data_IF_957949015968
#
_entry.id   IF_957949015968
#
_cell.length_a   1.000
_cell.length_b   1.000
_cell.length_c   1.000
_cell.angle_alpha   90.00
_cell.angle_beta   90.00
_cell.angle_gamma   90.00
#
_symmetry.space_group_name_H-M   'P 1'
#
loop_
_entity.id
_entity.type
_entity.pdbx_description
1 polymer ?
#
# COMPACT_ATOMS: atom_id res chain seq x y z
N UNK A 1 -7.95 -4.02 15.70
CA UNK A 1 -7.40 -4.37 17.03
C UNK A 1 -5.89 -5.56 16.67
N UNK A 2 -4.62 -4.54 17.01
CA UNK A 2 -3.06 -5.27 16.81
C UNK A 2 -3.53 -6.41 18.26
N UNK A 3 -4.52 -6.52 19.05
CA UNK A 3 -4.47 -7.32 20.06
C UNK A 3 -4.47 -8.63 20.70
N UNK A 4 -4.67 -9.34 19.43
CA UNK A 4 -5.42 -10.85 19.47
C UNK A 4 -4.17 -11.56 18.60
N UNK A 5 -3.43 -12.34 19.34
CA UNK A 5 -2.42 -13.06 19.20
C UNK A 5 -2.92 -14.65 19.47
N UNK A 6 -3.93 -14.41 18.47
CA UNK A 6 -4.60 -16.12 18.01
C UNK A 6 -3.95 -16.71 16.83
N UNK A 7 -3.99 -17.83 17.04
CA UNK A 7 -2.83 -18.70 16.59
C UNK A 7 -2.91 -18.43 14.89
N UNK A 8 -4.01 -18.29 13.76
CA UNK A 8 -3.77 -17.92 12.83
C UNK A 8 -2.88 -16.68 12.78
N UNK A 9 -2.65 -15.94 13.09
CA UNK A 9 -1.64 -14.40 13.16
C UNK A 9 -0.45 -14.55 13.11
N UNK A 10 -0.06 -16.15 14.16
CA UNK A 10 1.01 -16.90 14.54
C UNK A 10 1.47 -17.58 13.11
N UNK A 11 0.80 -18.21 12.80
CA UNK A 11 1.42 -19.39 11.59
C UNK A 11 1.42 -18.19 10.66
N UNK A 12 0.76 -17.28 10.23
CA UNK A 12 0.88 -16.08 9.05
C UNK A 12 2.69 -15.32 9.23
N UNK A 13 2.82 -15.07 10.51
CA UNK A 13 4.02 -14.51 11.02
C UNK A 13 5.17 -15.77 10.91
N UNK A 14 4.98 -16.61 11.32
CA UNK A 14 5.84 -17.90 11.03
C UNK A 14 6.27 -18.00 9.72
N UNK A 15 5.21 -18.07 8.88
CA UNK A 15 5.14 -18.63 7.38
C UNK A 15 5.94 -17.60 6.29
N UNK A 16 5.73 -16.09 6.70
CA UNK A 16 6.17 -15.09 6.08
C UNK A 16 8.08 -15.27 6.54
N UNK A 17 8.04 -15.20 7.76
CA UNK A 17 9.51 -14.86 8.32
C UNK A 17 10.35 -15.96 7.92
N UNK A 18 9.41 -17.31 7.60
CA UNK A 18 9.62 -18.79 7.46
C UNK A 18 10.61 -18.49 5.13
N UNK A 19 9.56 -17.86 5.02
CA UNK A 19 9.75 -17.37 3.65
C UNK A 19 11.35 -16.63 3.32
N UNK A 20 11.07 -15.11 4.07
CA UNK A 20 12.40 -14.85 4.18
C UNK A 20 13.55 -15.38 4.10
N UNK A 21 13.52 -16.05 5.63
CA UNK A 21 14.81 -16.52 5.79
C UNK A 21 15.10 -17.83 4.85
N UNK A 22 14.58 -18.88 4.33
CA UNK A 22 14.73 -18.84 3.10
C UNK A 22 14.91 -18.77 1.42
N UNK A 23 14.50 -17.18 1.62
CA UNK A 23 15.02 -16.86 0.60
C UNK A 23 16.66 -15.95 1.18
N UNK A 24 16.99 -16.11 2.36
CA UNK A 24 18.91 -15.75 2.72
C UNK A 24 18.86 -14.64 3.19
N UNK A 25 17.52 -13.84 3.92
CA UNK A 25 17.34 -12.73 4.65
C UNK A 25 17.73 -13.20 5.79
N UNK A 26 19.11 -12.43 6.42
CA UNK A 26 19.89 -12.53 8.07
C UNK A 26 18.35 -12.17 8.89
N UNK A 27 18.76 -12.40 9.66
CA UNK A 27 17.59 -12.07 11.10
C UNK A 27 17.31 -10.23 11.07
N UNK A 28 17.92 -9.54 10.80
CA UNK A 28 17.72 -7.86 11.11
C UNK A 28 17.41 -7.75 9.69
N UNK A 29 17.81 -8.41 8.26
CA UNK A 29 17.36 -7.75 6.99
C UNK A 29 15.62 -8.64 6.89
N UNK A 30 15.32 -10.04 7.33
CA UNK A 30 13.88 -10.74 7.55
C UNK A 30 12.79 -9.41 8.35
N UNK A 31 13.08 -9.61 9.46
CA UNK A 31 12.51 -8.36 10.42
C UNK A 31 11.99 -7.08 9.58
N UNK A 32 12.97 -5.97 9.23
CA UNK A 32 13.19 -5.03 8.01
C UNK A 32 12.04 -5.47 7.23
N UNK A 33 12.42 -6.27 6.33
CA UNK A 33 11.56 -6.55 5.38
C UNK A 33 9.88 -7.05 5.61
N UNK A 34 9.90 -7.90 7.11
CA UNK A 34 8.32 -7.96 7.49
C UNK A 34 7.69 -7.05 7.77
N UNK A 35 8.32 -6.06 8.57
CA UNK A 35 7.66 -4.68 8.98
C UNK A 35 7.71 -3.84 8.06
N UNK A 36 7.97 -3.64 7.49
CA UNK A 36 7.98 -3.25 5.40
C UNK A 36 6.42 -3.56 5.11
N UNK A 37 6.36 -4.70 4.93
CA UNK A 37 5.22 -5.60 3.90
C UNK A 37 4.24 -5.17 5.16
N UNK A 38 4.44 -5.28 6.38
CA UNK A 38 2.92 -5.68 6.93
C UNK A 38 2.47 -3.85 7.08
N UNK A 39 3.25 -3.02 6.88
CA UNK A 39 3.35 -1.41 7.10
C UNK A 39 2.62 -1.25 5.84
N UNK A 40 2.51 -1.51 4.62
CA UNK A 40 2.35 -1.15 3.40
C UNK A 40 0.75 -1.64 3.22
N UNK A 41 0.44 -3.29 3.21
CA UNK A 41 -0.37 -4.40 3.60
C UNK A 41 -1.72 -3.44 4.29
N UNK A 42 -1.18 -3.05 5.54
CA UNK A 42 -2.08 -2.40 6.66
C UNK A 42 -2.24 -1.44 6.36
N UNK A 43 -1.39 -0.50 5.89
CA UNK A 43 -2.10 0.80 5.11
C UNK A 43 -3.18 1.42 4.17
N UNK A 44 -2.54 0.07 3.25
CA UNK A 44 -3.43 -0.09 2.09
C UNK A 44 -5.21 -0.67 3.02
N UNK A 45 -5.03 -1.47 3.82
CA UNK A 45 -6.04 -2.43 4.14
C UNK A 45 -7.14 -0.94 4.87
N UNK A 46 -6.48 0.35 5.62
CA UNK A 46 -7.12 1.34 6.00
C UNK A 46 -7.76 2.08 4.91
N UNK A 47 -7.02 2.73 4.09
CA UNK A 47 -7.67 2.98 3.08
C UNK A 47 -8.52 2.32 2.68
N UNK A 48 -8.36 1.32 1.89
CA UNK A 48 -9.70 0.41 1.43
C UNK A 48 -11.06 0.51 2.12
N UNK A 49 -10.59 0.14 3.90
CA UNK A 49 -11.94 0.02 4.52
C UNK A 49 -12.56 1.41 4.84
N UNK A 50 -11.79 2.81 5.07
CA UNK A 50 -12.35 3.95 4.70
C UNK A 50 -12.90 4.51 3.43
N UNK A 51 -12.53 4.30 2.13
CA UNK A 51 -13.16 4.61 1.21
C UNK A 51 -14.36 3.46 0.89
N UNK A 52 -14.68 2.24 1.41
CA UNK A 52 -16.01 1.74 1.49
C UNK A 52 -16.86 2.23 2.36
N UNK A 53 -16.28 2.77 3.56
CA UNK A 53 -17.34 3.08 4.93
C UNK A 53 -17.57 4.81 4.54
N UNK A 54 -16.67 5.20 3.71
CA UNK A 54 -17.55 7.02 3.17
C UNK A 54 -18.90 7.35 2.35
N UNK A 55 -19.25 5.41 1.58
CA UNK A 55 -20.37 5.57 1.07
C UNK A 55 -20.73 5.81 -0.36
N UNK A 56 -20.74 5.23 -1.45
CA UNK A 56 -21.68 5.87 -2.78
C UNK A 56 -20.98 6.73 -3.83
N UNK A 57 -19.68 7.48 -2.99
CA UNK A 57 -19.16 8.37 -3.76
C UNK A 57 -17.92 7.66 -4.53
N UNK A 58 -18.17 7.74 -5.87
CA UNK A 58 -17.41 6.82 -6.75
C UNK A 58 -15.86 8.00 -6.67
N UNK A 59 -14.36 7.35 -6.88
CA UNK A 59 -13.20 8.18 -7.22
C UNK A 59 -13.62 9.34 -8.34
N UNK A 60 -14.35 9.24 -9.05
CA UNK A 60 -14.46 10.07 -10.13
C UNK A 60 -15.57 11.47 -9.44
N UNK A 61 -16.54 11.01 -8.48
CA UNK A 61 -16.89 11.84 -7.70
C UNK A 61 -16.54 12.50 -6.82
N UNK A 62 -15.45 11.75 -5.79
CA UNK A 62 -14.18 12.77 -5.13
C UNK A 62 -13.65 13.66 -6.14
N UNK A 63 -13.47 13.01 -7.18
CA UNK A 63 -12.07 13.89 -7.67
C UNK A 63 -13.13 15.20 -8.46
N UNK A 64 -13.90 15.16 -8.49
CA UNK A 64 -15.15 16.14 -9.56
C UNK A 64 -15.08 17.26 -7.97
N UNK A 65 -15.80 16.61 -6.76
CA UNK A 65 -15.72 17.78 -5.52
C UNK A 65 -14.23 18.50 -4.63
N UNK A 66 -12.88 17.65 -5.37
CA UNK A 66 -11.92 17.87 -5.16
C UNK A 66 -11.80 19.26 -6.14
N UNK A 67 -11.99 19.05 -7.34
CA UNK A 67 -11.92 20.13 -8.52
C UNK A 67 -12.75 21.28 -8.47
N UNK A 68 -13.60 21.23 -7.48
CA UNK A 68 -14.47 22.66 -7.75
C UNK A 68 -13.52 23.60 -6.26
N UNK A 69 -13.73 22.62 -5.17
CA UNK A 69 -12.95 23.10 -4.51
C UNK A 69 -11.33 23.53 -4.32
N UNK A 70 -10.37 23.32 -5.27
CA UNK A 70 -8.70 23.46 -5.23
C UNK A 70 -8.86 24.36 -6.20
N UNK A 71 -8.31 25.75 -5.59
CA UNK A 71 -7.79 27.10 -6.43
C UNK A 71 -6.80 26.47 -7.19
N UNK A 72 -6.78 26.12 -8.58
CA UNK A 72 -5.63 25.55 -9.38
C UNK A 72 -4.11 26.71 -9.51
N UNK A 73 -4.44 28.12 -8.99
CA UNK A 73 -3.57 28.70 -9.27
C UNK A 73 -2.75 28.94 -7.54
N UNK A 74 -3.08 28.13 -6.70
CA UNK A 74 -1.97 27.86 -5.60
C UNK A 74 -1.81 26.35 -5.61
N UNK A 75 -2.86 25.33 -5.88
CA UNK A 75 -2.71 24.10 -6.07
C UNK A 75 -2.65 23.13 -7.62
N UNK A 76 -1.33 23.72 -8.46
CA UNK A 76 -2.00 23.47 -9.62
C UNK A 76 -1.16 21.82 -9.62
N UNK A 77 -0.78 21.09 -8.98
CA UNK A 77 -0.50 19.41 -8.87
C UNK A 77 -1.44 18.83 -8.36
N UNK A 78 -2.15 19.08 -7.65
CA UNK A 78 -3.23 18.61 -7.11
C UNK A 78 -4.72 18.75 -8.32
N UNK A 79 -4.61 19.73 -8.27
CA UNK A 79 -5.77 19.81 -9.46
C UNK A 79 -5.56 18.88 -11.14
N UNK A 80 -3.93 19.34 -11.55
CA UNK A 80 -3.95 17.74 -12.77
C UNK A 80 -3.76 16.53 -12.30
N UNK A 81 -3.96 15.67 -10.92
CA UNK A 81 -3.94 14.73 -10.45
C UNK A 81 -5.65 14.58 -10.55
N UNK A 82 -6.42 15.54 -9.93
CA UNK A 82 -8.08 15.68 -9.74
C UNK A 82 -8.69 15.31 -11.43
N UNK A 83 -8.23 16.09 -11.65
CA UNK A 83 -8.37 15.87 -13.57
C UNK A 83 -7.70 14.57 -14.30
N UNK A 84 -7.00 14.28 -14.09
CA UNK A 84 -6.63 12.45 -14.95
C UNK A 84 -7.19 11.84 -14.08
N UNK A 85 -7.66 11.85 -12.46
CA UNK A 85 -8.47 10.77 -11.54
C UNK A 85 -10.20 10.45 -12.31
N UNK A 86 -10.59 12.24 -12.92
CA UNK A 86 -11.85 12.39 -13.54
C UNK A 86 -11.81 11.07 -14.87
N UNK A 87 -10.72 12.09 -15.77
CA UNK A 87 -10.49 10.74 -16.96
C UNK A 87 -10.47 9.42 -17.18
N UNK A 88 -9.31 9.55 -16.25
CA UNK A 88 -8.59 7.70 -16.45
C UNK A 88 -8.81 6.94 -15.45
N UNK A 89 -10.03 7.04 -14.44
CA UNK A 89 -10.75 6.35 -12.93
C UNK A 89 -10.10 6.22 -12.18
N UNK A 90 -9.90 5.18 -11.33
CA UNK A 90 -9.14 5.14 -10.23
C UNK A 90 -9.19 3.56 -10.13
N UNK A 91 -8.09 2.74 -9.83
CA UNK A 91 -8.34 1.52 -9.70
C UNK A 91 -7.24 1.28 -8.87
N UNK A 92 -8.07 0.54 -7.73
CA UNK A 92 -7.45 0.52 -6.36
C UNK A 92 -6.72 -0.76 -6.35
N UNK A 93 -6.71 -1.70 -7.03
CA UNK A 93 -6.30 -2.97 -6.86
C UNK A 93 -4.66 -3.16 -7.67
N UNK A 94 -4.94 -2.22 -8.95
CA UNK A 94 -3.99 -1.81 -9.66
C UNK A 94 -2.74 -0.94 -8.95
N UNK A 95 -3.02 -0.11 -8.20
CA UNK A 95 -2.44 1.02 -7.14
C UNK A 95 -1.59 -0.05 -6.08
N UNK A 96 -2.51 -1.06 -5.32
CA UNK A 96 -1.76 -2.16 -4.35
C UNK A 96 -0.48 -2.80 -5.09
N UNK A 97 -0.93 -3.45 -5.78
CA UNK A 97 0.11 -4.32 -6.72
C UNK A 97 1.23 -3.61 -7.29
N UNK A 98 1.22 -2.49 -7.65
CA UNK A 98 2.25 -1.25 -7.97
C UNK A 98 3.54 -1.07 -7.29
N UNK A 99 2.57 -0.78 -5.91
CA UNK A 99 3.50 -0.93 -4.68
C UNK A 99 4.24 -1.95 -4.23
N UNK A 100 3.58 -3.09 -4.26
CA UNK A 100 3.92 -4.21 -3.83
C UNK A 100 5.22 -4.54 -4.99
N UNK A 101 5.21 -4.64 -5.86
CA UNK A 101 5.84 -4.63 -7.23
C UNK A 101 7.22 -4.08 -6.49
N UNK A 102 6.80 -2.66 -6.37
CA UNK A 102 8.40 -1.80 -5.83
C UNK A 102 8.90 -1.80 -4.87
N UNK A 103 7.97 -2.63 -3.79
CA UNK A 103 8.95 -2.98 -2.96
C UNK A 103 9.48 -5.16 -2.65
N UNK A 104 8.80 -5.18 -3.43
CA UNK A 104 9.52 -6.84 -3.97
C UNK A 104 10.68 -7.08 -4.65
N UNK A 105 10.60 -5.51 -5.38
CA UNK A 105 12.11 -5.39 -6.58
C UNK A 105 13.00 -4.86 -5.64
N UNK A 106 12.89 -3.72 -4.38
CA UNK A 106 13.22 -3.16 -3.36
C UNK A 106 14.16 -4.58 -2.67
N UNK A 107 13.55 -5.20 -2.12
CA UNK A 107 13.76 -6.43 -1.24
C UNK A 107 14.87 -7.94 -2.45
N UNK A 108 14.38 -8.10 -2.94
CA UNK A 108 15.20 -8.36 -4.22
C UNK A 108 16.41 -8.07 -4.12
N UNK A 109 16.62 -6.61 -4.67
CA UNK A 109 18.09 -6.15 -4.48
C UNK A 109 19.03 -6.20 -3.79
N UNK A 110 18.02 -6.06 -2.33
CA UNK A 110 19.23 -5.91 -1.16
C UNK A 110 19.50 -7.54 -1.05
N UNK A 111 18.81 -8.28 -1.08
CA UNK A 111 19.30 -9.53 -0.89
C UNK A 111 20.54 -10.46 -1.77
N UNK A 112 20.30 -9.30 -2.91
CA UNK A 112 21.60 -9.78 -4.31
C UNK A 112 22.88 -8.84 -4.10
N UNK A 113 22.62 -7.97 -3.27
CA UNK A 113 24.06 -7.20 -2.61
C UNK A 113 24.79 -7.50 -1.61
N UNK A 114 23.64 -8.74 -0.64
CA UNK A 114 24.31 -9.23 0.59
C UNK A 114 25.23 -10.61 0.07
N UNK A 115 25.25 -10.87 -1.16
CA UNK A 115 25.64 -12.06 -1.10
C UNK A 115 27.07 -11.23 -2.20
#
# INVERSE_FOLDING_TARGET
SRKSSGPSRLHYFEWVLGTLFKAGFSIDGAGRAFSLLDSYIYGFSIQQSNASADGEATAEEMAAAMLESIPVDKYPNLHRMAMNSMQSGYDIEADFAFGLKIILDGLERILKESH
#
